data_IF_248509968417
#
_entry.id   IF_248509968417
#
_cell.length_a   1.000
_cell.length_b   1.000
_cell.length_c   1.000
_cell.angle_alpha   90.00
_cell.angle_beta   90.00
_cell.angle_gamma   90.00
#
_symmetry.space_group_name_H-M   'P 1'
#
loop_
_entity.id
_entity.type
_entity.pdbx_description
1 polymer ?
#
# COMPACT_ATOMS: atom_id res chain seq x y z
N UNK A 1 85.96 29.45 17.00
CA UNK A 1 84.37 29.86 16.68
C UNK A 1 83.39 29.79 15.78
N UNK A 2 82.39 29.08 16.50
CA UNK A 2 80.82 29.22 16.30
C UNK A 2 80.26 28.82 14.59
N UNK A 3 79.33 28.24 15.04
CA UNK A 3 78.22 27.31 14.35
C UNK A 3 78.68 26.54 12.84
N UNK A 4 77.70 25.42 12.73
CA UNK A 4 76.69 25.17 13.45
C UNK A 4 76.51 23.39 13.59
N UNK A 5 75.34 23.47 14.73
CA UNK A 5 75.22 22.32 15.43
C UNK A 5 74.18 21.36 14.21
N UNK A 6 74.91 20.05 13.40
CA UNK A 6 73.58 18.84 12.87
C UNK A 6 72.74 18.55 13.79
N UNK A 7 71.84 19.45 13.77
CA UNK A 7 70.49 18.85 14.30
C UNK A 7 70.07 17.22 13.31
N UNK A 8 70.70 16.52 13.54
CA UNK A 8 69.59 14.93 13.13
C UNK A 8 68.48 14.78 13.57
N UNK A 9 67.09 15.55 12.86
CA UNK A 9 65.46 15.01 13.15
C UNK A 9 65.23 13.78 13.01
N UNK A 10 65.46 13.21 14.35
CA UNK A 10 65.09 11.61 14.20
C UNK A 10 63.67 11.23 14.22
N UNK A 11 63.31 11.20 12.86
CA UNK A 11 61.82 10.86 12.22
C UNK A 11 61.53 9.47 12.67
N UNK A 12 61.23 9.35 13.85
CA UNK A 12 60.53 8.09 14.15
C UNK A 12 59.09 8.29 13.46
N UNK A 13 58.96 7.75 12.02
CA UNK A 13 57.40 7.81 11.52
C UNK A 13 56.43 7.52 12.47
N UNK A 14 56.00 8.41 12.69
CA UNK A 14 54.51 8.42 13.15
C UNK A 14 54.08 7.43 12.19
N UNK A 15 53.63 6.11 13.07
CA UNK A 15 52.47 4.96 12.27
C UNK A 15 51.18 5.68 12.67
N UNK A 16 50.66 6.45 11.68
CA UNK A 16 49.34 6.88 11.96
C UNK A 16 48.73 5.85 11.35
N UNK A 17 47.77 6.08 12.68
CA UNK A 17 46.82 4.36 13.20
C UNK A 17 44.99 4.53 11.75
N UNK A 18 45.72 4.85 10.69
CA UNK A 18 44.71 5.03 9.67
C UNK A 18 43.92 3.29 9.62
N UNK A 19 43.43 2.46 10.16
CA UNK A 19 42.77 2.06 10.77
C UNK A 19 41.52 1.98 11.48
N UNK A 20 41.28 3.14 11.94
CA UNK A 20 40.26 3.19 12.94
C UNK A 20 39.29 4.17 12.07
N UNK A 21 39.77 4.67 11.17
CA UNK A 21 38.60 5.25 10.34
C UNK A 21 38.00 4.93 9.12
N UNK A 22 38.82 3.74 8.41
CA UNK A 22 38.18 2.87 7.20
C UNK A 22 36.97 1.72 8.27
N UNK A 23 36.95 1.22 9.49
CA UNK A 23 36.23 0.21 10.35
C UNK A 23 34.83 1.14 10.40
N UNK A 24 34.87 2.39 10.86
CA UNK A 24 33.80 3.34 11.17
C UNK A 24 33.09 3.83 10.12
N UNK A 25 33.50 3.69 9.03
CA UNK A 25 33.15 4.29 7.64
C UNK A 25 32.43 2.92 7.19
N UNK A 26 32.54 1.70 7.11
CA UNK A 26 32.03 0.70 6.93
C UNK A 26 30.84 0.05 7.74
N UNK A 27 31.27 0.89 9.00
CA UNK A 27 29.85 0.59 9.93
C UNK A 27 28.50 1.68 9.53
N UNK A 28 28.94 3.24 9.15
CA UNK A 28 27.97 3.48 8.99
C UNK A 28 27.45 3.24 7.59
N UNK A 29 28.05 2.89 6.71
CA UNK A 29 27.54 2.04 5.23
C UNK A 29 26.98 0.95 5.40
N UNK A 30 26.88 0.02 6.45
CA UNK A 30 26.05 -1.16 6.88
C UNK A 30 24.74 -0.61 7.60
N UNK A 31 25.25 0.44 8.08
CA UNK A 31 23.64 0.55 8.86
C UNK A 31 22.60 1.61 7.85
N UNK A 32 23.45 2.21 7.07
CA UNK A 32 22.32 2.63 6.03
C UNK A 32 21.84 1.55 5.10
N UNK A 33 22.79 0.97 4.76
CA UNK A 33 22.17 -0.27 4.33
C UNK A 33 21.01 -1.14 4.56
N UNK A 34 21.03 -0.97 5.56
CA UNK A 34 19.50 -1.96 6.68
C UNK A 34 18.85 -1.24 6.50
N UNK A 35 18.66 0.05 7.28
CA UNK A 35 18.08 1.61 6.59
C UNK A 35 16.86 1.48 5.42
N UNK A 36 17.87 1.26 4.53
CA UNK A 36 17.40 0.97 2.94
C UNK A 36 16.54 -0.11 2.93
N UNK A 37 17.16 -1.44 3.24
CA UNK A 37 16.49 -2.53 2.93
C UNK A 37 14.63 -2.93 3.88
N UNK A 38 15.38 -1.87 5.48
CA UNK A 38 14.37 -1.71 5.97
C UNK A 38 12.60 -1.09 5.26
N UNK A 39 13.46 0.18 4.74
CA UNK A 39 12.15 0.62 3.98
C UNK A 39 11.67 0.22 2.41
N UNK A 40 12.29 -0.80 1.73
CA UNK A 40 12.48 -1.70 0.89
C UNK A 40 11.04 -2.49 1.45
N UNK A 41 11.32 -3.18 2.93
CA UNK A 41 10.09 -4.30 3.48
C UNK A 41 8.80 -3.11 4.03
N UNK A 42 9.20 -2.15 4.97
CA UNK A 42 7.91 -1.54 4.37
C UNK A 42 6.58 -1.26 3.66
N UNK A 43 7.56 -0.82 2.63
CA UNK A 43 6.70 -0.80 1.11
C UNK A 43 6.11 -1.60 0.87
N UNK A 44 6.73 -3.01 0.90
CA UNK A 44 6.43 -4.73 0.36
C UNK A 44 5.25 -4.69 1.17
N UNK A 45 5.20 -5.03 2.12
CA UNK A 45 3.99 -4.87 3.42
C UNK A 45 2.91 -3.65 3.33
N UNK A 46 3.48 -2.44 2.62
CA UNK A 46 2.11 -2.01 2.16
C UNK A 46 1.71 -2.43 0.76
N UNK A 47 2.10 -2.76 -0.15
CA UNK A 47 1.46 -3.08 -1.70
C UNK A 47 0.85 -4.10 -1.10
N UNK A 48 1.30 -5.21 -0.73
CA UNK A 48 0.06 -6.45 -0.16
C UNK A 48 -0.70 -6.21 0.53
N UNK A 49 -1.06 -5.06 1.41
CA UNK A 49 -2.30 -4.77 2.01
C UNK A 49 -3.13 -3.71 1.09
N UNK A 50 -2.24 -3.03 0.54
CA UNK A 50 -3.30 -2.24 -0.60
C UNK A 50 -3.92 -3.23 -2.20
N UNK A 51 -3.49 -4.90 -1.77
CA UNK A 51 -3.57 -5.94 -3.30
C UNK A 51 -5.04 -6.74 -2.55
N UNK A 52 -5.29 -6.14 -1.42
CA UNK A 52 -6.85 -6.02 -0.71
C UNK A 52 -7.96 -5.97 -2.09
N UNK A 53 -8.58 -6.86 -2.42
CA UNK A 53 -9.52 -6.20 -3.16
C UNK A 53 -9.78 -5.85 -4.81
N UNK A 54 -8.98 -6.07 -5.55
CA UNK A 54 -8.78 -6.57 -7.19
C UNK A 54 -10.25 -7.83 -7.39
N UNK A 55 -11.25 -7.84 -6.27
CA UNK A 55 -12.48 -8.54 -6.68
C UNK A 55 -13.54 -7.58 -7.13
N UNK A 56 -13.71 -7.80 -8.43
CA UNK A 56 -14.88 -7.12 -8.96
C UNK A 56 -16.32 -8.20 -8.64
N UNK A 57 -16.51 -8.23 -7.03
CA UNK A 57 -17.42 -8.81 -6.94
C UNK A 57 -18.92 -7.27 -6.85
N UNK A 58 -18.31 -6.29 -6.56
CA UNK A 58 -19.00 -5.31 -6.53
C UNK A 58 -19.09 -4.18 -7.49
N UNK A 59 -20.05 -3.37 -8.10
CA UNK A 59 -20.53 -2.72 -9.19
C UNK A 59 -20.81 -1.45 -8.40
N UNK A 60 -20.42 -0.13 -8.76
CA UNK A 60 -21.08 1.39 -8.46
C UNK A 60 -22.10 1.33 -9.56
N UNK A 61 -23.24 2.12 -8.98
CA UNK A 61 -24.48 1.95 -9.85
C UNK A 61 -25.21 3.22 -9.67
N UNK A 62 -25.30 4.24 -10.77
CA UNK A 62 -26.10 5.51 -10.35
C UNK A 62 -27.64 5.01 -10.83
N UNK A 63 -28.39 5.31 -9.70
CA UNK A 63 -29.50 4.98 -10.20
C UNK A 63 -30.57 5.90 -10.75
N UNK A 64 -31.52 5.72 -12.11
CA UNK A 64 -31.44 6.67 -12.93
C UNK A 64 -33.41 6.64 -12.81
N UNK A 65 -33.98 7.50 -12.96
CA UNK A 65 -34.96 8.16 -12.81
C UNK A 65 -36.04 6.76 -13.59
N UNK A 66 -36.66 6.46 -12.79
CA UNK A 66 -38.26 5.34 -12.94
C UNK A 66 -37.43 3.29 -13.07
N UNK A 67 -36.01 3.81 -12.27
CA UNK A 67 -36.18 2.54 -11.68
C UNK A 67 -35.85 1.73 -10.21
N UNK A 68 -36.42 0.72 -10.28
CA UNK A 68 -36.66 0.02 -8.82
C UNK A 68 -35.39 -0.80 -8.54
N UNK A 69 -35.40 -1.11 -7.28
CA UNK A 69 -34.81 -2.39 -7.25
C UNK A 69 -34.35 -3.70 -7.77
N UNK A 70 -35.81 -4.20 -8.01
CA UNK A 70 -35.84 -4.91 -9.40
C UNK A 70 -35.69 -5.21 -10.83
N UNK A 71 -35.72 -4.00 -10.73
CA UNK A 71 -35.25 -3.79 -12.98
C UNK A 71 -33.42 -3.52 -12.47
N UNK A 72 -32.87 -2.98 -11.53
CA UNK A 72 -31.38 -3.10 -11.18
C UNK A 72 -30.85 -4.11 -11.48
N UNK A 73 -31.56 -5.00 -9.94
CA UNK A 73 -30.90 -6.30 -9.76
C UNK A 73 -31.12 -7.35 -11.09
N UNK A 74 -32.22 -7.35 -12.16
CA UNK A 74 -32.08 -8.00 -13.38
C UNK A 74 -31.25 -7.70 -13.96
N UNK A 75 -31.36 -6.33 -14.11
CA UNK A 75 -30.27 -5.97 -15.30
C UNK A 75 -28.91 -6.85 -14.93
N UNK A 76 -28.53 -7.04 -13.97
CA UNK A 76 -26.85 -7.52 -13.45
C UNK A 76 -27.09 -8.79 -13.35
N UNK A 77 -27.80 -9.72 -12.65
CA UNK A 77 -28.56 -11.11 -12.49
C UNK A 77 -29.73 -11.68 -13.61
N UNK A 78 -29.17 -13.04 -14.04
CA UNK A 78 -30.01 -13.79 -14.55
C UNK A 78 -30.94 -14.32 -13.97
N UNK A 79 -32.45 -14.20 -14.38
CA UNK A 79 -33.32 -15.22 -13.45
C UNK A 79 -33.17 -16.26 -13.17
N UNK A 80 -32.80 -17.25 -14.72
CA UNK A 80 -32.84 -18.64 -14.62
C UNK A 80 -31.65 -19.04 -13.24
N UNK A 81 -30.61 -18.16 -12.92
CA UNK A 81 -29.45 -19.26 -12.51
C UNK A 81 -29.76 -18.33 -10.89
N UNK A 82 -30.47 -17.46 -10.74
CA UNK A 82 -30.68 -16.84 -9.41
C UNK A 82 -31.74 -16.23 -8.76
N UNK A 83 -32.13 -16.37 -7.56
CA UNK A 83 -33.45 -16.01 -6.55
C UNK A 83 -33.08 -14.44 -6.49
N UNK A 84 -33.85 -13.63 -7.55
CA UNK A 84 -33.84 -12.32 -6.97
C UNK A 84 -34.35 -11.37 -5.93
N UNK A 85 -35.11 -12.19 -5.37
CA UNK A 85 -35.74 -12.09 -4.05
C UNK A 85 -34.33 -11.62 -3.20
N UNK A 86 -32.99 -12.67 -3.02
CA UNK A 86 -31.85 -13.05 -1.99
C UNK A 86 -31.50 -11.62 -2.50
N UNK A 87 -30.54 -11.58 -4.17
CA UNK A 87 -30.35 -10.72 -4.77
C UNK A 87 -31.13 -9.46 -4.16
N UNK A 88 -31.90 -8.68 -4.30
CA UNK A 88 -32.53 -7.53 -3.71
C UNK A 88 -32.40 -7.83 -2.14
N UNK A 89 -32.21 -8.46 -1.33
CA UNK A 89 -32.35 -8.12 0.07
C UNK A 89 -30.28 -8.17 0.52
N UNK A 90 -30.06 -8.62 -0.68
CA UNK A 90 -28.23 -8.15 -0.32
C UNK A 90 -28.42 -6.76 -0.87
N UNK A 91 -28.50 -6.45 -1.68
CA UNK A 91 -28.43 -4.79 -2.34
C UNK A 91 -28.99 -4.19 -0.77
N UNK A 92 -29.93 -4.55 -0.79
CA UNK A 92 -30.34 -3.58 0.30
C UNK A 92 -29.50 -3.49 2.06
N UNK A 93 -29.30 -5.10 1.98
CA UNK A 93 -28.36 -4.69 3.05
C UNK A 93 -26.98 -3.74 3.15
N UNK A 94 -26.52 -4.50 2.01
CA UNK A 94 -25.14 -3.38 1.34
C UNK A 94 -25.35 -2.04 1.69
N UNK A 95 -26.17 -1.72 1.29
CA UNK A 95 -26.51 -0.62 1.00
C UNK A 95 -27.50 0.83 2.46
N UNK A 96 -27.70 -0.22 3.33
CA UNK A 96 -28.06 0.20 4.60
C UNK A 96 -29.46 0.61 4.03
N UNK A 97 -30.44 0.00 3.50
CA UNK A 97 -31.60 0.45 2.53
C UNK A 97 -32.40 -0.39 3.29
N UNK A 98 -33.34 -0.40 4.44
CA UNK A 98 -34.31 -0.74 5.56
C UNK A 98 -35.75 -0.33 4.50
N UNK A 99 -36.05 0.42 3.89
CA UNK A 99 -37.56 0.26 3.17
C UNK A 99 -37.12 0.22 1.56
N UNK A 100 -37.96 0.02 0.53
CA UNK A 100 -38.16 -0.25 -1.13
C UNK A 100 -38.00 1.31 -1.72
N UNK A 101 -37.54 2.36 -1.15
CA UNK A 101 -37.27 3.10 -1.68
C UNK A 101 -36.07 3.75 -2.38
N UNK A 102 -36.02 3.92 -3.70
CA UNK A 102 -34.67 4.11 -4.03
C UNK A 102 -34.43 5.70 -4.60
N UNK A 103 -33.89 6.66 -4.57
CA UNK A 103 -33.43 8.20 -5.38
C UNK A 103 -32.70 7.92 -6.43
N UNK A 104 -33.19 8.92 -7.79
CA UNK A 104 -32.15 8.76 -8.42
C UNK A 104 -31.12 9.40 -7.90
N UNK A 105 -29.95 9.17 -8.61
CA UNK A 105 -29.00 10.37 -8.46
C UNK A 105 -27.68 9.89 -7.61
N UNK A 106 -28.35 8.46 -6.81
CA UNK A 106 -27.52 8.01 -5.57
C UNK A 106 -27.21 7.43 -6.38
N UNK A 107 -25.71 6.52 -5.50
CA UNK A 107 -25.13 5.06 -5.97
C UNK A 107 -25.55 4.32 -5.34
N UNK A 108 -25.26 3.02 -5.75
CA UNK A 108 -25.99 2.36 -5.09
C UNK A 108 -24.99 0.89 -5.14
N UNK A 109 -24.15 0.61 -4.21
CA UNK A 109 -23.15 -1.05 -4.34
C UNK A 109 -24.24 -2.32 -4.96
N UNK A 110 -23.89 -3.01 -6.10
CA UNK A 110 -24.77 -4.12 -6.32
C UNK A 110 -23.34 -5.40 -6.37
N UNK A 111 -23.92 -6.13 -5.64
CA UNK A 111 -23.15 -7.64 -5.72
C UNK A 111 -22.96 -8.35 -7.19
N UNK A 112 -22.18 -8.81 -7.85
CA UNK A 112 -21.41 -9.60 -8.71
C UNK A 112 -21.29 -10.76 -8.38
N UNK A 113 -21.75 -11.21 -7.15
CA UNK A 113 -21.53 -12.96 -6.94
C UNK A 113 -22.61 -12.82 -6.33
N UNK A 114 -23.23 -14.30 -6.76
CA UNK A 114 -23.87 -15.00 -6.63
C UNK A 114 -23.83 -16.38 -6.55
#
# INVERSE_FOLDING_TARGET
>A
MNGLNSYIINYQGVKTKDRVGKSVFFKILAVLIAILVLIIILISVFSLISSGENSSNFINHEIKNGESLWSIASQYYNKSDVDLRKVIYKIKKINNIYSAVINPGRELIIPLNY
#
